data_IF_263424666964
#
_entry.id   IF_263424666964
#
_cell.length_a   1.000
_cell.length_b   1.000
_cell.length_c   1.000
_cell.angle_alpha   90.00
_cell.angle_beta   90.00
_cell.angle_gamma   90.00
#
_symmetry.space_group_name_H-M   'P 1'
#
loop_
_entity.id
_entity.type
_entity.pdbx_description
1 polymer ?
#
# COMPACT_ATOMS: atom_id res chain seq x y z
N UNK A 1 27.67 20.52 6.41
CA UNK A 1 27.65 19.50 5.22
C UNK A 1 27.62 18.22 5.67
N UNK A 2 28.17 17.55 6.57
CA UNK A 2 27.54 16.29 6.72
C UNK A 2 25.86 15.68 7.19
N UNK A 3 25.22 17.03 7.94
CA UNK A 3 23.47 16.61 7.63
C UNK A 3 23.19 16.96 6.52
N UNK A 4 23.49 17.44 5.62
CA UNK A 4 22.96 16.67 3.96
C UNK A 4 23.05 15.77 3.46
N UNK A 5 23.96 15.27 3.95
CA UNK A 5 24.38 13.67 3.39
C UNK A 5 23.51 12.74 3.72
N UNK A 6 23.17 12.90 5.23
CA UNK A 6 22.00 12.13 6.16
C UNK A 6 20.87 12.09 5.77
N UNK A 7 20.12 13.80 5.52
CA UNK A 7 18.70 13.94 5.02
C UNK A 7 18.88 13.02 3.31
N UNK A 8 19.65 13.13 2.07
CA UNK A 8 19.52 12.75 0.92
C UNK A 8 20.03 11.41 1.43
N UNK A 9 20.62 10.60 2.04
CA UNK A 9 20.88 9.24 2.10
C UNK A 9 19.17 8.49 3.06
N UNK A 10 18.46 9.28 4.06
CA UNK A 10 17.53 9.16 4.46
C UNK A 10 16.45 8.67 3.44
N UNK A 11 16.29 9.94 2.37
CA UNK A 11 15.20 10.19 1.72
C UNK A 11 15.60 9.34 0.45
N UNK A 12 16.84 8.81 -0.23
CA UNK A 12 17.18 8.17 -0.85
C UNK A 12 16.16 6.13 -0.44
N UNK A 13 16.23 5.96 0.81
CA UNK A 13 15.50 4.57 1.06
C UNK A 13 14.22 4.78 0.75
N UNK A 14 13.71 6.26 1.25
CA UNK A 14 12.28 6.77 1.66
C UNK A 14 11.23 7.05 0.12
N UNK A 15 11.93 7.01 -1.03
CA UNK A 15 11.40 7.15 -2.18
C UNK A 15 11.15 5.91 -2.95
N UNK A 16 12.23 4.92 -3.19
CA UNK A 16 12.14 4.07 -4.11
C UNK A 16 11.00 2.87 -3.18
N UNK A 17 10.45 2.85 -2.55
CA UNK A 17 9.38 2.62 -1.76
C UNK A 17 8.21 2.92 -2.35
N UNK A 18 8.39 4.08 -2.93
CA UNK A 18 6.72 5.04 -2.77
C UNK A 18 5.99 5.55 -3.65
N UNK A 19 6.72 4.64 -5.15
CA UNK A 19 5.53 5.16 -6.33
C UNK A 19 5.41 4.24 -7.15
N UNK A 20 6.15 2.94 -6.46
CA UNK A 20 5.78 1.89 -7.18
C UNK A 20 4.63 1.02 -7.27
N UNK A 21 3.60 1.63 -5.88
CA UNK A 21 2.63 0.71 -5.34
C UNK A 21 1.15 1.65 -5.14
N UNK A 22 0.34 1.90 -6.27
CA UNK A 22 -0.59 2.57 -5.78
C UNK A 22 -1.82 2.60 -6.48
N UNK A 23 -2.06 1.24 -7.36
CA UNK A 23 -3.71 1.20 -7.96
C UNK A 23 -4.67 0.56 -7.42
N UNK A 24 -4.40 -1.17 -6.56
CA UNK A 24 -5.86 -1.21 -6.94
C UNK A 24 -6.44 -1.07 -5.25
N UNK A 25 -5.30 -0.82 -4.55
CA UNK A 25 -6.08 -0.62 -2.90
C UNK A 25 -6.24 1.33 -2.75
N UNK A 26 -5.76 2.17 -3.23
CA UNK A 26 -5.29 2.65 -2.31
C UNK A 26 -6.06 4.14 -3.27
N UNK A 27 -6.37 3.98 -4.27
CA UNK A 27 -7.58 5.10 -4.74
C UNK A 27 -8.78 4.69 -4.48
N UNK A 28 -9.19 3.69 -3.48
CA UNK A 28 -10.50 3.13 -2.99
C UNK A 28 -10.53 4.35 -1.50
N UNK A 29 -9.53 4.35 -0.65
CA UNK A 29 -10.12 4.80 0.88
C UNK A 29 -10.52 6.47 0.84
N UNK A 30 -9.82 7.05 0.08
CA UNK A 30 -9.83 8.88 0.32
C UNK A 30 -10.27 9.36 -0.63
N UNK A 31 -11.65 9.00 -2.04
CA UNK A 31 -12.40 9.46 -2.55
C UNK A 31 -14.08 8.98 -1.87
N UNK A 32 -13.93 8.71 -1.35
CA UNK A 32 -15.22 8.05 -0.57
C UNK A 32 -16.13 9.63 0.52
N UNK A 33 -14.81 10.76 0.31
CA UNK A 33 -15.09 11.51 0.91
C UNK A 33 -15.81 12.41 0.32
N UNK A 34 -15.73 12.58 -1.00
CA UNK A 34 -16.70 13.80 -1.58
C UNK A 34 -17.68 13.38 -3.29
N UNK A 35 -17.95 11.74 -2.60
CA UNK A 35 -19.01 11.31 -3.27
C UNK A 35 -20.28 10.86 -2.70
N UNK A 36 -20.61 11.74 -1.37
CA UNK A 36 -21.61 11.88 -1.08
C UNK A 36 -21.94 13.15 -1.35
N UNK A 37 -22.93 13.50 -2.17
CA UNK A 37 -23.67 14.67 -3.08
C UNK A 37 -23.26 15.60 -4.07
N UNK A 38 -23.46 15.96 -5.26
CA UNK A 38 -23.17 16.99 -6.15
C UNK A 38 -25.07 17.04 -6.24
N UNK A 39 -25.54 17.92 -5.53
CA UNK A 39 -26.81 18.88 -6.27
C UNK A 39 -27.34 19.61 -4.94
N UNK A 40 -26.95 20.97 -4.79
CA UNK A 40 -28.01 21.87 -4.41
C UNK A 40 -28.27 21.86 -2.59
N UNK A 41 -27.90 22.34 -1.43
CA UNK A 41 -28.01 23.43 -1.00
C UNK A 41 -27.10 23.78 -0.11
N UNK A 42 -27.10 25.14 -0.55
CA UNK A 42 -25.86 25.77 0.50
C UNK A 42 -26.85 26.11 1.93
N UNK A 43 -26.63 25.85 3.16
CA UNK A 43 -26.30 25.68 4.40
C UNK A 43 -24.85 25.74 4.99
N UNK A 44 -24.68 26.71 5.31
CA UNK A 44 -23.21 26.40 6.49
C UNK A 44 -23.66 25.69 7.28
N UNK A 45 -22.59 24.12 7.31
CA UNK A 45 -22.50 23.20 8.30
C UNK A 45 -21.24 23.27 8.80
N UNK A 46 -20.66 24.37 9.68
CA UNK A 46 -19.53 24.04 10.35
C UNK A 46 -18.76 22.84 10.15
N UNK A 47 -17.15 23.28 9.38
CA UNK A 47 -16.15 21.97 8.70
C UNK A 47 -16.05 21.06 10.16
N UNK A 48 -16.97 20.45 10.61
CA UNK A 48 -16.20 18.98 11.55
C UNK A 48 -15.44 18.96 10.88
N UNK A 49 -14.23 18.71 11.93
CA UNK A 49 -13.16 18.09 11.54
C UNK A 49 -13.66 16.50 11.76
N UNK A 50 -13.91 15.79 10.34
CA UNK A 50 -14.01 14.39 10.13
C UNK A 50 -12.59 13.79 10.58
N UNK A 51 -12.60 12.52 11.19
CA UNK A 51 -11.52 12.05 11.40
C UNK A 51 -11.39 11.25 9.99
N UNK A 52 -10.19 10.84 9.89
CA UNK A 52 -9.69 10.62 8.45
C UNK A 52 -10.18 8.69 8.04
N UNK A 53 -10.11 8.14 9.43
CA UNK A 53 -10.82 6.81 8.92
C UNK A 53 -12.23 6.79 9.34
N UNK A 54 -13.05 7.87 9.28
CA UNK A 54 -13.97 8.27 9.33
C UNK A 54 -14.83 8.14 7.47
N UNK A 55 -16.32 7.12 7.94
CA UNK A 55 -17.01 7.20 6.43
C UNK A 55 -18.06 7.07 6.52
N UNK A 56 -18.56 8.07 5.80
CA UNK A 56 -20.01 8.65 5.89
C UNK A 56 -21.04 7.67 4.45
N UNK A 57 -22.01 7.38 4.89
CA UNK A 57 -22.76 6.07 3.94
C UNK A 57 -24.31 6.19 3.90
N UNK A 58 -24.81 5.99 3.02
CA UNK A 58 -26.36 6.49 3.35
C UNK A 58 -26.58 4.67 3.53
N UNK A 59 -27.96 4.62 4.10
CA UNK A 59 -28.73 3.33 4.61
C UNK A 59 -30.43 3.68 3.88
N UNK A 60 -30.89 2.52 4.19
CA UNK A 60 -32.12 3.07 3.96
C UNK A 60 -32.93 2.92 5.32
N UNK A 61 -33.44 3.72 6.21
CA UNK A 61 -34.53 3.57 7.39
C UNK A 61 -35.16 2.91 7.20
N UNK A 62 -36.50 2.48 7.95
CA UNK A 62 -37.10 1.13 8.35
C UNK A 62 -38.83 2.19 7.77
N UNK A 63 -38.73 3.46 7.37
CA UNK A 63 -39.79 4.20 6.76
C UNK A 63 -38.97 4.37 5.20
N UNK A 64 -38.13 3.79 4.50
CA UNK A 64 -37.84 3.87 2.94
C UNK A 64 -37.20 5.30 3.13
N UNK A 65 -36.76 5.90 3.94
CA UNK A 65 -36.32 7.20 3.63
C UNK A 65 -34.33 6.80 3.90
N UNK A 66 -33.69 7.34 2.89
CA UNK A 66 -32.45 7.48 2.76
C UNK A 66 -31.81 7.94 4.17
N UNK A 67 -30.78 7.59 4.81
CA UNK A 67 -30.03 8.10 6.10
C UNK A 67 -29.00 8.10 6.11
N UNK A 68 -28.26 9.49 6.28
CA UNK A 68 -26.62 9.44 6.64
C UNK A 68 -25.88 8.96 7.66
N UNK A 69 -25.65 7.36 7.72
CA UNK A 69 -24.41 7.77 9.01
C UNK A 69 -23.38 7.63 8.89
N UNK A 70 -22.37 7.47 9.93
CA UNK A 70 -21.12 7.79 10.15
C UNK A 70 -20.68 6.93 11.18
N UNK A 71 -19.37 6.03 10.50
CA UNK A 71 -18.70 4.82 11.15
C UNK A 71 -17.34 5.09 11.28
N UNK A 72 -16.46 4.85 12.17
CA UNK A 72 -14.87 5.10 12.20
C UNK A 72 -14.61 3.56 11.61
N UNK A 73 -13.54 3.63 10.85
CA UNK A 73 -12.65 1.94 10.49
C UNK A 73 -12.02 2.17 11.38
N UNK A 74 -12.02 1.51 12.41
CA UNK A 74 -11.33 1.05 13.72
C UNK A 74 -10.61 -0.70 13.77
N UNK A 75 -9.96 -1.26 14.76
CA UNK A 75 -9.82 -2.58 15.50
C UNK A 75 -10.88 -3.08 16.08
N UNK A 76 -11.92 -2.28 16.11
CA UNK A 76 -12.76 -2.77 16.99
C UNK A 76 -14.04 -3.28 16.37
N UNK A 77 -14.33 -3.03 14.80
CA UNK A 77 -14.82 -3.59 13.70
C UNK A 77 -14.20 -4.96 13.06
N UNK A 78 -14.89 -5.96 13.87
CA UNK A 78 -14.01 -6.86 13.51
C UNK A 78 -14.48 -7.53 11.63
N UNK A 79 -15.34 -6.88 11.27
CA UNK A 79 -15.41 -7.56 10.10
C UNK A 79 -14.46 -6.13 9.45
N UNK A 80 -13.76 -5.21 9.44
CA UNK A 80 -13.06 -4.29 9.03
C UNK A 80 -11.35 -5.09 9.13
N UNK A 81 -11.62 -5.47 10.11
CA UNK A 81 -9.88 -6.62 10.66
C UNK A 81 -9.97 -7.49 9.64
N UNK A 82 -11.24 -8.30 9.51
CA UNK A 82 -10.77 -9.61 8.93
C UNK A 82 -10.68 -9.24 7.20
N UNK A 83 -11.32 -8.23 6.36
CA UNK A 83 -11.30 -7.45 5.44
C UNK A 83 -10.21 -6.78 4.75
N UNK A 84 -9.72 -5.90 5.29
CA UNK A 84 -9.28 -5.07 5.12
C UNK A 84 -7.39 -4.72 4.09
N UNK A 85 -6.61 -6.14 4.29
CA UNK A 85 -6.06 -7.08 3.66
C UNK A 85 -6.30 -7.88 2.40
N UNK A 86 -7.50 -8.30 2.14
CA UNK A 86 -8.03 -8.96 1.23
C UNK A 86 -8.09 -8.19 0.07
N UNK A 87 -8.16 -8.91 -1.23
CA UNK A 87 -8.75 -8.64 -2.47
C UNK A 87 -9.89 -7.83 -2.43
N UNK A 88 -10.07 -6.22 -2.97
CA UNK A 88 -11.50 -5.99 -3.47
C UNK A 88 -12.61 -7.72 -3.82
N UNK A 89 -12.02 -8.03 -4.71
CA UNK A 89 -13.09 -8.94 -5.43
C UNK A 89 -13.58 -10.38 -4.85
N UNK A 90 -12.46 -10.38 -3.71
CA UNK A 90 -12.38 -11.78 -2.63
C UNK A 90 -13.61 -11.35 -1.85
N UNK A 91 -13.19 -9.76 -1.20
CA UNK A 91 -14.30 -9.28 -0.16
C UNK A 91 -15.53 -9.39 -0.13
N UNK A 92 -16.02 -8.64 -1.73
CA UNK A 92 -17.09 -8.65 -2.58
C UNK A 92 -17.79 -9.71 -2.59
N UNK A 93 -17.23 -10.75 -2.85
CA UNK A 93 -17.38 -12.44 -2.46
C UNK A 93 -17.85 -12.91 -1.18
N UNK A 94 -17.24 -12.56 -0.24
CA UNK A 94 -16.75 -13.00 1.39
C UNK A 94 -18.53 -12.25 1.64
N UNK A 95 -18.67 -10.91 2.06
CA UNK A 95 -19.51 -10.07 2.01
C UNK A 95 -21.07 -10.69 1.57
N UNK A 96 -21.19 -11.37 0.46
CA UNK A 96 -22.34 -11.75 -0.41
C UNK A 96 -22.72 -13.10 0.38
N UNK A 97 -22.01 -14.18 0.45
CA UNK A 97 -22.10 -15.52 1.14
C UNK A 97 -22.42 -15.52 2.41
N UNK A 98 -21.30 -14.37 3.00
CA UNK A 98 -21.84 -14.22 4.54
C UNK A 98 -23.31 -13.70 4.88
N UNK A 99 -23.73 -12.55 4.15
CA UNK A 99 -24.94 -11.96 4.38
C UNK A 99 -26.14 -13.12 3.83
N UNK A 100 -25.43 -13.92 2.57
CA UNK A 100 -26.97 -15.32 2.32
C UNK A 100 -26.93 -16.36 3.56
N UNK A 101 -25.51 -16.77 4.05
CA UNK A 101 -25.49 -17.33 4.72
C UNK A 101 -26.49 -16.57 6.40
N UNK A 102 -26.83 -15.65 6.46
CA UNK A 102 -26.88 -14.89 8.20
C UNK A 102 -28.77 -15.07 7.39
N UNK A 103 -29.01 -14.66 6.46
CA UNK A 103 -30.21 -14.79 5.96
C UNK A 103 -31.15 -15.81 6.24
N UNK A 104 -30.25 -17.05 5.95
CA UNK A 104 -30.73 -18.27 6.02
C UNK A 104 -30.75 -19.36 7.18
N UNK A 105 -29.95 -18.62 8.16
CA UNK A 105 -29.82 -18.97 9.32
C UNK A 105 -31.31 -18.42 9.94
N UNK A 106 -31.27 -17.58 10.04
CA UNK A 106 -32.77 -17.03 10.65
C UNK A 106 -34.38 -17.14 9.87
N UNK A 107 -34.79 -17.65 10.51
CA UNK A 107 -36.04 -18.40 9.80
C UNK A 107 -36.77 -17.70 10.08
N UNK A 108 -36.80 -16.29 10.73
CA UNK A 108 -37.60 -14.90 10.48
C UNK A 108 -37.75 -14.54 9.70
N UNK A 109 -36.90 -14.23 8.73
CA UNK A 109 -37.08 -13.81 6.89
C UNK A 109 -37.02 -14.62 6.03
N UNK A 110 -37.38 -15.66 6.19
CA UNK A 110 -37.12 -16.66 5.58
C UNK A 110 -39.06 -16.79 4.93
N UNK A 111 -39.56 -16.47 6.23
CA UNK A 111 -41.28 -16.35 6.25
C UNK A 111 -41.42 -15.54 5.35
N UNK A 112 -40.76 -13.77 5.21
CA UNK A 112 -41.34 -12.72 4.84
C UNK A 112 -40.70 -12.50 3.48
N UNK A 113 -39.81 -13.18 2.42
CA UNK A 113 -39.70 -13.02 1.18
C UNK A 113 -38.77 -14.49 1.09
N UNK A 114 -39.75 -15.02 0.08
CA UNK A 114 -39.27 -15.95 -1.31
C UNK A 114 -38.42 -15.58 -1.98
N UNK A 115 -37.52 -15.82 -2.35
CA UNK A 115 -36.35 -14.96 -3.45
C UNK A 115 -35.50 -13.22 -2.91
N UNK A 116 -34.77 -13.63 -1.68
CA UNK A 116 -33.72 -12.82 -1.49
C UNK A 116 -32.47 -12.51 -2.98
N UNK A 117 -32.59 -12.22 -4.24
CA UNK A 117 -31.75 -12.34 -5.20
C UNK A 117 -30.78 -11.20 -4.67
N UNK A 118 -30.45 -10.00 -3.84
CA UNK A 118 -29.50 -9.37 -4.16
C UNK A 118 -28.83 -8.76 -2.46
N UNK A 119 -27.83 -8.50 -2.37
CA UNK A 119 -27.05 -8.22 -0.60
C UNK A 119 -27.73 -7.00 0.19
N UNK A 120 -28.73 -6.20 -0.88
CA UNK A 120 -29.51 -4.93 -0.31
C UNK A 120 -30.39 -5.31 0.16
N UNK A 121 -31.21 -6.30 -0.25
CA UNK A 121 -32.26 -7.03 -0.24
C UNK A 121 -32.59 -7.72 1.36
N UNK A 122 -31.39 -8.64 1.33
CA UNK A 122 -30.71 -9.34 2.18
C UNK A 122 -31.23 -8.63 3.87
N UNK A 123 -30.11 -7.41 3.13
CA UNK A 123 -29.86 -7.00 4.57
C UNK A 123 -31.08 -5.99 4.76
N UNK A 124 -31.56 -5.39 4.02
CA UNK A 124 -33.09 -4.40 4.68
C UNK A 124 -34.18 -5.60 5.30
N UNK A 125 -34.18 -7.07 5.27
CA UNK A 125 -34.69 -7.94 5.52
C UNK A 125 -34.34 -8.20 7.05
N UNK A 126 -32.94 -8.28 7.01
CA UNK A 126 -32.21 -8.78 8.51
C UNK A 126 -32.24 -7.61 9.55
N UNK A 127 -33.07 -6.25 8.93
CA UNK A 127 -33.38 -5.03 9.99
C UNK A 127 -34.18 -5.35 11.30
N UNK A 128 -35.71 -6.38 10.92
CA UNK A 128 -36.11 -7.04 11.43
C UNK A 128 -35.63 -7.28 12.85
N UNK A 129 -34.41 -7.99 13.17
CA UNK A 129 -34.17 -8.54 13.79
C UNK A 129 -33.11 -7.22 15.43
N UNK A 130 -33.56 -6.90 16.28
CA UNK A 130 -32.53 -6.11 16.95
C UNK A 130 -31.84 -6.10 17.52
N UNK A 131 -31.52 -7.91 17.75
CA UNK A 131 -29.88 -7.93 18.36
C UNK A 131 -28.93 -8.06 17.49
N UNK A 132 -28.90 -7.89 16.27
CA UNK A 132 -28.27 -7.79 15.26
C UNK A 132 -27.88 -6.48 14.69
N UNK A 133 -28.57 -5.52 15.37
CA UNK A 133 -28.45 -4.25 14.64
C UNK A 133 -27.20 -3.83 14.33
N UNK A 134 -26.24 -3.78 15.21
CA UNK A 134 -24.82 -3.15 15.41
C UNK A 134 -23.86 -4.04 13.72
N UNK A 135 -24.23 -5.29 14.14
CA UNK A 135 -23.39 -6.17 12.84
C UNK A 135 -24.20 -5.83 11.27
N UNK A 136 -25.75 -6.07 11.33
CA UNK A 136 -26.41 -5.33 9.87
C UNK A 136 -25.74 -4.52 9.35
N UNK A 137 -25.55 -3.12 10.38
CA UNK A 137 -24.68 -1.99 10.44
C UNK A 137 -23.33 -2.21 9.68
N UNK A 138 -22.45 -3.02 9.97
CA UNK A 138 -21.48 -3.05 9.91
C UNK A 138 -21.42 -3.66 8.21
N UNK A 139 -22.30 -4.85 8.10
CA UNK A 139 -22.14 -5.14 6.87
C UNK A 139 -22.86 -4.16 5.76
N UNK A 140 -22.86 -3.27 5.95
CA UNK A 140 -24.35 -2.05 5.13
C UNK A 140 -22.70 -1.01 4.98
N UNK A 141 -21.91 -1.05 5.79
CA UNK A 141 -20.88 0.00 5.78
C UNK A 141 -20.12 -0.88 4.88
N UNK A 142 -19.47 -2.20 5.28
CA UNK A 142 -18.51 -2.80 3.83
C UNK A 142 -18.68 -3.12 2.75
N UNK A 143 -20.30 -3.38 2.48
CA UNK A 143 -20.82 -3.70 1.50
C UNK A 143 -20.84 -2.38 0.69
N UNK A 144 -21.29 -1.01 1.27
CA UNK A 144 -20.94 0.48 0.66
C UNK A 144 -19.74 0.48 0.72
N UNK A 145 -18.56 0.45 1.01
CA UNK A 145 -16.91 0.76 1.00
C UNK A 145 -16.98 -0.42 -0.43
N UNK A 146 -17.34 -1.47 -0.90
CA UNK A 146 -17.23 -2.28 -1.71
C UNK A 146 -17.39 -2.04 -3.21
N UNK A 147 -18.59 -1.09 -3.09
CA UNK A 147 -19.33 -1.35 -4.00
C UNK A 147 -18.89 0.50 -4.78
N UNK A 148 -18.90 1.47 -3.46
CA UNK A 148 -18.16 2.65 -4.08
C UNK A 148 -16.31 2.43 -4.64
N UNK A 149 -16.04 1.61 -4.36
CA UNK A 149 -14.54 0.82 -4.70
C UNK A 149 -14.55 0.60 -6.07
N UNK A 150 -15.40 -0.55 -6.22
CA UNK A 150 -15.75 -0.54 -8.27
C UNK A 150 -16.03 0.45 -8.61
N UNK A 151 -17.17 1.46 -8.40
CA UNK A 151 -17.78 2.16 -8.84
C UNK A 151 -16.34 3.26 -9.30
N UNK A 152 -15.05 3.66 -8.18
CA UNK A 152 -14.27 4.35 -8.41
C UNK A 152 -13.47 3.75 -9.47
N UNK A 153 -13.09 2.27 -9.55
CA UNK A 153 -12.42 1.97 -10.38
C UNK A 153 -12.91 2.46 -11.48
N UNK A 154 -14.49 1.56 -12.08
CA UNK A 154 -14.94 2.18 -13.22
C UNK A 154 -14.84 3.64 -13.86
N UNK A 155 -15.11 4.44 -12.72
CA UNK A 155 -15.34 6.03 -12.98
C UNK A 155 -13.96 6.81 -13.82
N UNK A 156 -12.90 6.18 -12.94
CA UNK A 156 -11.25 6.87 -13.41
C UNK A 156 -10.83 6.28 -14.52
N UNK A 157 -11.30 4.86 -14.92
CA UNK A 157 -10.67 4.34 -15.83
C UNK A 157 -9.51 3.89 -15.19
N UNK A 158 -9.55 3.16 -14.08
CA UNK A 158 -8.14 2.63 -13.14
C UNK A 158 -7.84 1.87 -13.55
N UNK A 159 -8.52 0.68 -14.28
CA UNK A 159 -8.22 -0.16 -14.46
C UNK A 159 -6.91 -0.23 -15.99
N UNK A 160 -7.37 0.31 -17.18
CA UNK A 160 -6.30 0.60 -18.01
C UNK A 160 -4.58 1.38 -17.41
N UNK A 161 -5.10 2.59 -16.45
CA UNK A 161 -3.57 3.04 -15.94
C UNK A 161 -3.17 1.78 -14.78
N UNK A 162 -3.71 1.14 -13.84
CA UNK A 162 -2.93 -0.06 -13.50
C UNK A 162 -2.45 -1.11 -14.14
N UNK A 163 -2.97 -1.01 -15.21
CA UNK A 163 -2.43 -2.28 -16.58
C UNK A 163 -1.04 -1.74 -16.60
N UNK A 164 -0.88 -0.66 -16.91
CA UNK A 164 0.51 0.50 -17.29
C UNK A 164 1.47 0.24 -16.53
N UNK A 165 0.73 0.82 -15.17
CA UNK A 165 1.80 0.93 -14.05
C UNK A 165 2.23 -0.97 -13.59
N UNK A 166 1.78 -1.77 -13.60
CA UNK A 166 2.37 -2.72 -13.15
C UNK A 166 3.02 -3.68 -14.33
N UNK A 167 2.58 -3.09 -15.56
CA UNK A 167 3.93 -3.20 -16.31
C UNK A 167 5.13 -2.52 -16.02
N UNK A 168 5.11 -1.66 -16.35
CA UNK A 168 6.42 -0.69 -15.71
C UNK A 168 7.37 -1.14 -14.42
N UNK A 169 5.94 -1.48 -13.06
CA UNK A 169 6.98 -1.93 -12.14
C UNK A 169 7.29 -3.21 -11.69
N UNK A 170 7.08 -3.99 -12.64
CA UNK A 170 7.44 -5.62 -12.73
C UNK A 170 8.65 -5.65 -13.82
N UNK A 171 8.54 -4.55 -14.85
CA UNK A 171 8.88 -5.02 -15.96
C UNK A 171 8.51 -5.86 -16.63
N UNK A 172 7.66 -7.06 -17.17
CA UNK A 172 6.42 -7.66 -17.34
C UNK A 172 5.70 -7.24 -17.47
N UNK A 173 4.86 -8.14 -18.67
CA UNK A 173 3.48 -8.15 -19.07
C UNK A 173 2.85 -9.00 -18.11
N UNK A 174 1.42 -8.83 -18.48
CA UNK A 174 0.61 -10.38 -17.74
C UNK A 174 0.69 -11.33 -18.34
N UNK A 175 1.22 -11.58 -19.33
CA UNK A 175 1.55 -13.18 -19.24
C UNK A 175 3.28 -13.47 -18.82
N UNK A 176 3.64 -12.72 -18.06
CA UNK A 176 4.83 -13.07 -17.65
C UNK A 176 6.42 -13.19 -18.54
N UNK A 177 5.78 -12.33 -20.03
CA UNK A 177 6.92 -11.74 -20.78
C UNK A 177 7.72 -10.38 -20.86
N UNK A 178 9.11 -10.16 -20.68
CA UNK A 178 9.65 -9.12 -20.61
C UNK A 178 9.06 -7.86 -21.52
N UNK A 179 8.72 -6.59 -20.58
CA UNK A 179 9.05 -5.63 -21.37
C UNK A 179 9.87 -4.20 -22.37
N UNK A 180 10.14 -4.22 -23.21
CA UNK A 180 11.07 -3.19 -23.69
C UNK A 180 10.58 -1.84 -23.68
N UNK A 181 11.51 -0.81 -23.20
CA UNK A 181 11.15 0.54 -22.91
C UNK A 181 10.48 1.35 -23.74
N UNK A 182 10.53 0.95 -25.86
CA UNK A 182 9.78 1.61 -26.11
C UNK A 182 8.57 1.49 -25.95
N UNK A 183 8.21 0.11 -25.74
CA UNK A 183 6.38 -0.34 -25.99
C UNK A 183 5.75 -0.03 -24.87
N UNK A 184 6.74 0.29 -23.63
CA UNK A 184 6.23 0.51 -22.20
C UNK A 184 6.17 2.75 -22.20
N UNK A 185 7.15 2.93 -22.84
CA UNK A 185 6.63 4.88 -23.34
C UNK A 185 5.51 4.38 -24.22
N UNK A 186 5.53 3.84 -25.10
CA UNK A 186 4.20 3.80 -26.11
C UNK A 186 2.90 3.75 -25.04
N UNK A 187 2.52 2.68 -24.62
CA UNK A 187 1.61 2.41 -23.42
C UNK A 187 1.22 4.04 -22.65
N UNK A 188 2.32 4.35 -22.03
CA UNK A 188 2.27 5.82 -21.23
C UNK A 188 2.14 6.78 -21.89
N UNK A 189 2.30 6.94 -22.99
CA UNK A 189 2.31 8.00 -24.24
C UNK A 189 0.20 7.95 -24.51
N UNK A 190 0.20 7.14 -24.67
CA UNK A 190 -1.23 6.71 -24.94
C UNK A 190 -2.58 7.28 -23.37
N UNK A 191 -1.99 6.92 -22.77
CA UNK A 191 -2.59 7.22 -21.56
C UNK A 191 -2.47 8.87 -20.97
N UNK A 192 -1.26 9.49 -21.76
CA UNK A 192 -1.06 10.84 -20.92
C UNK A 192 -1.33 12.04 -21.62
N UNK A 193 -1.83 11.43 -23.17
CA UNK A 193 -2.20 12.49 -24.01
C UNK A 193 -3.84 12.45 -24.52
N UNK A 194 -4.06 11.08 -23.85
CA UNK A 194 -5.96 11.12 -23.62
C UNK A 194 -6.40 11.98 -22.88
N UNK A 195 -7.51 12.84 -23.05
CA UNK A 195 -8.34 13.85 -22.03
C UNK A 195 -9.34 12.82 -21.40
N UNK A 196 -9.16 10.97 -21.17
CA UNK A 196 -10.23 10.41 -20.74
C UNK A 196 -9.94 10.02 -18.78
N UNK A 197 -8.48 10.62 -18.75
CA UNK A 197 -7.66 10.38 -17.84
C UNK A 197 -7.65 12.08 -16.81
N UNK A 198 -7.43 11.74 -16.03
CA UNK A 198 -7.31 12.90 -14.25
C UNK A 198 -6.08 13.01 -14.71
N UNK A 199 -5.81 14.85 -14.40
CA UNK A 199 -4.40 14.66 -14.10
C UNK A 199 -3.64 14.49 -13.14
N UNK A 200 -4.29 13.95 -11.94
CA UNK A 200 -3.42 13.22 -10.98
C UNK A 200 -3.11 12.14 -11.38
N UNK A 201 -3.81 10.58 -11.77
CA UNK A 201 -3.17 9.54 -12.86
C UNK A 201 -2.39 9.74 -13.35
N UNK A 202 -2.20 10.74 -14.25
CA UNK A 202 -1.31 11.19 -15.08
C UNK A 202 -0.16 11.58 -14.82
N UNK A 203 -0.24 12.36 -13.79
CA UNK A 203 0.74 12.85 -12.99
C UNK A 203 1.95 11.92 -12.28
N UNK A 204 1.34 10.82 -11.67
CA UNK A 204 1.19 9.51 -11.13
C UNK A 204 2.03 8.61 -11.98
N UNK A 205 1.45 8.08 -13.02
CA UNK A 205 2.15 7.53 -13.84
C UNK A 205 3.53 7.72 -14.35
N UNK A 206 3.41 9.29 -14.78
CA UNK A 206 4.86 9.35 -15.08
C UNK A 206 5.36 9.66 -13.89
N UNK A 207 5.49 9.77 -12.73
CA UNK A 207 6.09 9.96 -11.70
C UNK A 207 6.71 8.44 -11.86
N UNK A 208 5.74 7.44 -11.86
CA UNK A 208 6.47 6.48 -11.86
C UNK A 208 7.11 5.49 -12.83
N UNK A 209 7.16 6.52 -14.47
CA UNK A 209 7.72 6.26 -15.36
C UNK A 209 9.17 6.54 -14.84
N UNK A 210 9.28 7.97 -14.74
CA UNK A 210 10.58 8.41 -14.32
C UNK A 210 11.45 7.80 -13.27
N UNK A 211 10.93 7.27 -12.28
CA UNK A 211 11.66 6.10 -11.38
C UNK A 211 11.95 4.89 -11.85
N UNK A 212 11.55 4.23 -12.60
CA UNK A 212 11.74 2.85 -12.80
C UNK A 212 13.00 3.07 -14.10
N UNK A 213 12.88 4.05 -15.38
CA UNK A 213 13.68 4.07 -16.19
C UNK A 213 14.85 4.94 -16.04
N UNK A 214 15.87 4.50 -16.46
CA UNK A 214 17.23 5.21 -15.98
C UNK A 214 17.41 6.03 -17.34
N UNK A 215 18.44 6.41 -17.44
CA UNK A 215 19.67 7.87 -18.31
C UNK A 215 18.42 8.30 -19.51
N UNK A 216 17.04 8.48 -19.03
CA UNK A 216 16.34 9.41 -19.75
C UNK A 216 16.94 11.14 -19.70
N UNK A 217 17.09 11.66 -21.76
CA UNK A 217 17.71 12.58 -21.01
C UNK A 217 16.57 13.88 -20.67
N UNK A 218 17.37 14.78 -20.25
CA UNK A 218 16.58 16.43 -19.62
C UNK A 218 15.16 16.73 -21.04
N UNK A 219 16.01 16.59 -21.92
CA UNK A 219 14.88 17.04 -23.24
C UNK A 219 13.71 15.68 -23.37
N UNK A 220 14.15 14.73 -23.58
CA UNK A 220 13.11 13.70 -23.32
C UNK A 220 12.32 13.62 -22.53
N UNK A 221 12.59 13.94 -21.36
CA UNK A 221 11.76 14.30 -19.85
C UNK A 221 11.06 15.61 -20.25
N UNK A 222 11.45 16.56 -20.88
CA UNK A 222 10.26 17.99 -20.91
C UNK A 222 9.36 17.34 -22.09
N UNK A 223 9.74 17.26 -23.09
CA UNK A 223 8.77 16.38 -24.41
C UNK A 223 7.67 15.56 -23.65
N UNK A 224 8.36 14.60 -22.83
CA UNK A 224 6.94 14.19 -21.88
C UNK A 224 6.26 15.00 -21.07
N UNK A 225 6.28 15.63 -20.40
CA UNK A 225 5.86 16.05 -19.90
C UNK A 225 4.88 16.84 -20.42
N UNK A 226 5.72 17.77 -21.42
CA UNK A 226 4.79 18.63 -22.35
C UNK A 226 3.33 17.79 -23.05
N UNK A 227 3.89 16.50 -23.43
CA UNK A 227 2.92 15.68 -24.37
C UNK A 227 1.19 15.34 -23.31
N UNK A 228 1.67 15.32 -21.94
CA UNK A 228 0.79 14.89 -20.78
C UNK A 228 -0.21 16.05 -20.95
N UNK A 229 0.23 17.41 -21.21
CA UNK A 229 -0.80 18.52 -21.33
C UNK A 229 -1.45 19.01 -19.66
N UNK A 230 -0.32 18.86 -18.72
CA UNK A 230 -0.49 19.17 -17.24
C UNK A 230 -0.81 20.53 -16.75
N UNK A 231 -1.57 20.57 -15.72
CA UNK A 231 -1.54 21.95 -15.45
C UNK A 231 -0.47 22.68 -14.56
N UNK A 232 -0.07 23.56 -14.59
CA UNK A 232 0.93 23.93 -13.77
C UNK A 232 1.87 23.21 -12.54
N UNK A 233 0.27 23.44 -11.55
CA UNK A 233 0.66 22.90 -10.46
C UNK A 233 1.16 21.11 -10.64
N UNK A 234 0.58 20.60 -11.15
CA UNK A 234 1.23 18.98 -11.69
C UNK A 234 2.70 19.49 -12.56
N UNK A 235 2.61 19.59 -13.21
CA UNK A 235 4.04 19.74 -13.56
C UNK A 235 5.08 20.33 -12.61
N UNK A 236 4.80 21.17 -11.97
CA UNK A 236 5.76 21.47 -10.72
C UNK A 236 5.92 20.08 -9.75
N UNK A 237 5.38 19.39 -9.67
CA UNK A 237 5.67 18.26 -8.55
C UNK A 237 6.62 17.79 -10.00
N UNK A 238 6.12 17.04 -10.87
CA UNK A 238 7.37 16.67 -11.19
C UNK A 238 8.52 17.08 -11.62
N UNK A 239 8.83 18.17 -12.22
CA UNK A 239 9.85 18.77 -11.80
C UNK A 239 10.57 19.00 -10.51
N UNK A 240 10.32 19.42 -9.07
CA UNK A 240 10.27 19.20 -8.01
C UNK A 240 11.06 18.04 -7.53
N UNK A 241 9.81 16.42 -7.89
CA UNK A 241 11.05 15.29 -7.81
C UNK A 241 11.74 14.86 -8.50
N UNK A 242 11.81 15.52 -10.02
CA UNK A 242 13.13 14.90 -10.44
C UNK A 242 14.11 15.87 -10.19
N UNK A 243 14.48 17.11 -9.57
CA UNK A 243 15.52 17.96 -9.17
C UNK A 243 15.65 17.19 -8.26
N UNK A 244 14.73 16.29 -6.82
CA UNK A 244 15.14 15.60 -5.81
C UNK A 244 16.09 14.49 -6.29
N UNK A 245 16.61 14.07 -7.38
CA UNK A 245 17.40 12.77 -8.07
C UNK A 245 17.23 11.71 -7.67
N UNK A 246 15.94 11.44 -6.34
CA UNK A 246 15.44 9.85 -5.81
C UNK A 246 15.48 8.93 -6.58
N UNK A 247 15.51 9.36 -8.17
CA UNK A 247 14.77 8.38 -9.12
C UNK A 247 16.22 7.70 -9.07
N UNK A 248 17.42 8.03 -9.21
CA UNK A 248 18.62 7.40 -9.28
C UNK A 248 19.23 7.06 -8.45
N UNK A 249 18.67 7.08 -7.19
CA UNK A 249 19.09 5.72 -5.97
C UNK A 249 19.23 4.91 -6.21
N UNK A 250 20.78 3.92 -6.52
CA UNK A 250 20.79 2.63 -6.84
C UNK A 250 20.63 1.50 -5.78
N UNK A 251 19.69 1.63 -4.96
CA UNK A 251 19.15 1.08 -3.81
C UNK A 251 18.58 -0.71 -3.87
N UNK A 252 18.49 -0.79 -5.74
CA UNK A 252 18.62 -1.94 -5.93
C UNK A 252 19.21 -2.68 -6.27
N UNK A 253 20.78 -2.86 -5.92
CA UNK A 253 22.23 -3.09 -5.48
C UNK A 253 22.45 -3.75 -4.66
N UNK A 254 21.57 -4.46 -4.15
CA UNK A 254 22.22 -5.35 -2.87
C UNK A 254 22.76 -6.46 -3.12
N UNK A 255 22.88 -7.11 -4.49
CA UNK A 255 23.46 -8.21 -4.77
C UNK A 255 24.49 -8.67 -6.00
N UNK A 256 24.57 -7.70 -6.56
CA UNK A 256 25.69 -7.89 -7.98
C UNK A 256 26.60 -6.38 -8.40
N UNK A 257 27.34 -6.78 -8.68
CA UNK A 257 29.11 -5.93 -9.22
C UNK A 257 28.01 -4.16 -9.50
N UNK A 258 28.88 -3.65 -9.05
CA UNK A 258 28.42 -1.50 -9.58
C UNK A 258 27.97 -1.71 -10.69
N UNK A 259 27.12 -1.64 -11.36
CA UNK A 259 26.65 -1.40 -12.30
C UNK A 259 27.61 -0.30 -13.01
N UNK A 260 28.62 -1.37 -14.21
CA UNK A 260 29.29 -0.31 -15.00
C UNK A 260 28.42 0.50 -16.06
N UNK A 261 28.55 1.87 -15.53
CA UNK A 261 27.41 2.80 -16.00
C UNK A 261 28.50 3.09 -17.71
N UNK A 262 28.52 2.27 -18.78
CA UNK A 262 28.87 2.41 -19.45
C UNK A 262 27.85 2.18 -20.94
N UNK A 263 26.63 2.09 -20.57
CA UNK A 263 25.81 2.34 -21.84
C UNK A 263 24.75 3.80 -21.28
N UNK A 264 24.96 4.61 -22.22
CA UNK A 264 24.11 5.58 -22.21
C UNK A 264 22.78 5.21 -22.69
N UNK A 265 22.17 3.95 -22.69
CA UNK A 265 21.15 3.27 -23.02
C UNK A 265 19.84 3.50 -22.37
N UNK A 266 19.01 3.92 -22.04
CA UNK A 266 17.66 3.90 -21.38
C UNK A 266 17.53 2.50 -21.12
N UNK A 267 17.33 1.92 -19.98
CA UNK A 267 16.94 0.51 -19.08
C UNK A 267 15.67 0.90 -17.78
N UNK A 268 15.59 -0.47 -18.51
CA UNK A 268 14.59 -0.01 -16.33
C UNK A 268 15.66 -0.77 -15.24
N UNK A 269 15.03 -0.25 -14.27
CA UNK A 269 16.22 -0.75 -12.82
C UNK A 269 16.05 -2.03 -12.47
N UNK A 270 15.12 -2.77 -13.32
CA UNK A 270 15.46 -4.50 -12.77
C UNK A 270 16.38 -4.89 -14.14
N UNK A 271 16.23 -4.44 -15.11
CA UNK A 271 17.00 -5.38 -16.02
C UNK A 271 18.80 -5.36 -16.11
N UNK A 272 19.34 -4.60 -15.41
CA UNK A 272 20.55 -4.78 -14.95
C UNK A 272 20.72 -5.50 -13.75
N UNK A 273 20.15 -4.96 -12.44
CA UNK A 273 20.77 -5.45 -11.06
C UNK A 273 20.25 -7.02 -10.55
N UNK A 274 19.13 -7.34 -11.27
CA UNK A 274 18.00 -8.02 -10.52
C UNK A 274 17.55 -9.42 -11.48
N UNK A 275 18.23 -9.96 -12.06
CA UNK A 275 17.50 -11.02 -12.21
C UNK A 275 16.71 -12.16 -11.84
N UNK A 276 17.14 -11.85 -10.58
CA UNK A 276 15.99 -12.76 -9.34
C UNK A 276 14.63 -12.25 -9.62
N UNK A 277 14.61 -10.84 -9.67
CA UNK A 277 13.11 -9.96 -9.20
C UNK A 277 12.57 -10.03 -10.48
N UNK A 278 13.39 -10.32 -11.34
CA UNK A 278 12.60 -10.63 -13.31
C UNK A 278 11.77 -11.76 -13.04
N UNK A 279 12.88 -12.94 -12.83
CA UNK A 279 12.27 -13.79 -12.72
C UNK A 279 11.18 -14.14 -11.44
N UNK A 280 11.07 -13.83 -10.60
CA UNK A 280 9.97 -13.57 -9.74
C UNK A 280 8.66 -12.96 -10.35
N UNK A 281 8.62 -11.76 -10.71
CA UNK A 281 7.82 -11.59 -11.37
C UNK A 281 7.01 -11.73 -12.52
N UNK A 282 8.19 -12.72 -13.12
CA UNK A 282 7.19 -13.45 -14.33
C UNK A 282 6.47 -14.82 -13.71
N UNK A 283 7.17 -15.15 -12.42
CA UNK A 283 6.27 -16.59 -12.05
C UNK A 283 4.99 -15.64 -11.16
N UNK A 284 5.15 -14.87 -10.73
CA UNK A 284 4.04 -14.28 -10.46
C UNK A 284 2.59 -13.42 -11.55
N UNK A 285 3.17 -13.51 -12.37
CA UNK A 285 2.39 -12.88 -13.61
C UNK A 285 2.16 -14.10 -14.11
N UNK A 286 2.33 -15.18 -14.02
CA UNK A 286 2.16 -16.40 -14.49
C UNK A 286 0.83 -17.03 -13.58
N UNK A 287 1.46 -16.97 -12.23
CA UNK A 287 -0.07 -17.61 -11.26
C UNK A 287 -0.72 -16.90 -10.74
N UNK A 288 -0.79 -15.45 -11.04
CA UNK A 288 -0.94 -14.29 -10.49
C UNK A 288 -3.06 -14.43 -10.59
N UNK A 289 -3.56 -14.49 -9.66
CA UNK A 289 -5.06 -14.32 -9.63
C UNK A 289 -5.63 -13.15 -10.65
N UNK A 290 -4.93 -11.93 -10.08
CA UNK A 290 -5.21 -10.50 -10.18
C UNK A 290 -4.27 -10.10 -10.74
N UNK A 291 -4.42 -9.73 -12.42
CA UNK A 291 -3.42 -9.19 -13.16
C UNK A 291 -3.08 -7.82 -12.73
N UNK A 292 -4.08 -7.07 -11.80
CA UNK A 292 -3.52 -5.26 -11.67
C UNK A 292 -2.95 -5.55 -10.16
N UNK A 293 -2.60 -6.73 -9.64
CA UNK A 293 -1.90 -7.16 -8.63
C UNK A 293 -0.65 -8.15 -8.32
N UNK A 294 0.22 -7.27 -9.10
CA UNK A 294 1.48 -8.17 -9.30
C UNK A 294 2.87 -7.95 -8.59
N UNK A 295 3.00 -6.34 -8.48
CA UNK A 295 3.83 -5.56 -7.62
C UNK A 295 3.90 -5.89 -6.56
N UNK A 296 5.10 -6.20 -5.98
CA UNK A 296 5.46 -6.21 -4.35
C UNK A 296 6.14 -5.11 -3.57
N UNK A 297 5.69 -4.39 -2.36
CA UNK A 297 6.50 -3.23 -1.87
C UNK A 297 7.85 -4.07 -1.52
N UNK A 298 9.24 -3.34 -1.71
CA UNK A 298 10.76 -3.25 -1.48
C UNK A 298 10.61 -3.22 0.11
N UNK A 299 9.98 -3.02 0.51
CA UNK A 299 9.79 -3.59 2.08
C UNK A 299 10.17 -4.87 2.45
N UNK A 300 9.04 -5.68 1.84
CA UNK A 300 9.30 -7.48 1.83
C UNK A 300 10.91 -7.95 1.58
N UNK A 301 11.06 -7.18 0.62
CA UNK A 301 13.01 -7.44 0.15
C UNK A 301 13.89 -7.06 1.50
N UNK A 302 13.66 -6.00 2.04
CA UNK A 302 14.38 -5.83 3.25
C UNK A 302 13.91 -6.51 4.67
N UNK A 303 12.70 -6.83 4.25
CA UNK A 303 12.28 -7.40 5.83
C UNK A 303 12.83 -9.19 5.50
N UNK A 304 13.07 -9.81 4.57
CA UNK A 304 13.58 -11.05 3.93
C UNK A 304 15.01 -11.19 4.16
N UNK A 305 15.50 -9.54 3.84
CA UNK A 305 17.19 -9.54 4.38
C UNK A 305 17.67 -9.38 5.73
N UNK A 306 16.82 -8.63 5.97
CA UNK A 306 16.65 -8.56 7.29
C UNK A 306 16.76 -9.85 8.35
N UNK A 307 15.92 -10.96 7.94
CA UNK A 307 15.19 -12.26 8.64
C UNK A 307 16.58 -13.07 8.11
N UNK A 308 17.13 -13.06 7.28
CA UNK A 308 17.97 -14.05 6.58
C UNK A 308 19.58 -13.67 7.06
N UNK A 309 19.91 -12.22 8.08
CA UNK A 309 20.59 -11.38 7.84
C UNK A 309 21.82 -11.42 7.00
N UNK A 310 21.23 -10.99 5.61
CA UNK A 310 21.77 -10.69 4.54
C UNK A 310 22.30 -9.09 4.29
N UNK A 311 21.11 -8.24 4.57
CA UNK A 311 21.21 -7.06 4.69
C UNK A 311 22.26 -6.17 4.29
N UNK A 312 22.40 -5.39 3.18
CA UNK A 312 23.95 -4.82 2.95
C UNK A 312 24.44 -3.89 3.96
N UNK A 313 25.51 -4.12 4.70
CA UNK A 313 25.76 -3.09 5.89
C UNK A 313 26.32 -1.73 5.27
N UNK A 314 26.48 -1.84 3.70
CA UNK A 314 27.03 -0.35 3.24
C UNK A 314 25.84 0.68 3.13
N UNK A 315 24.31 0.06 2.69
CA UNK A 315 23.21 0.92 2.74
C UNK A 315 22.25 0.56 4.14
N UNK A 316 22.69 -0.25 4.69
CA UNK A 316 22.03 0.07 6.29
C UNK A 316 23.00 -0.43 7.75
N UNK A 317 24.24 0.79 7.45
CA UNK A 317 25.38 0.27 8.99
C UNK A 317 24.21 0.64 10.05
N UNK A 318 25.03 -0.40 10.59
CA UNK A 318 24.62 -0.63 12.78
C UNK A 318 25.31 0.85 12.98
N UNK A 319 24.50 1.67 13.76
CA UNK A 319 24.05 2.54 14.62
C UNK A 319 25.61 2.18 15.94
N UNK A 320 25.95 0.96 16.53
CA UNK A 320 26.43 0.36 17.36
C UNK A 320 27.19 -1.09 16.68
N UNK A 321 28.30 -1.20 15.91
CA UNK A 321 29.03 -2.49 16.11
C UNK A 321 29.38 -3.52 17.04
N UNK A 322 29.78 -3.09 18.09
CA UNK A 322 29.69 -3.90 19.08
C UNK A 322 28.84 -4.84 19.60
N UNK A 323 27.64 -4.70 19.44
CA UNK A 323 26.79 -5.57 19.51
C UNK A 323 26.31 -6.79 18.96
N UNK A 324 27.10 -7.24 17.50
CA UNK A 324 26.73 -7.78 16.40
C UNK A 324 27.76 -9.18 17.00
N UNK A 325 28.27 -9.22 17.83
CA UNK A 325 28.77 -10.38 18.92
C UNK A 325 28.24 -11.08 19.78
N UNK A 326 27.29 -10.15 20.20
CA UNK A 326 26.71 -10.90 21.38
C UNK A 326 25.59 -11.65 20.81
N UNK A 327 24.94 -11.21 19.62
CA UNK A 327 23.83 -11.83 18.88
C UNK A 327 23.92 -12.99 18.08
N UNK A 328 25.27 -12.88 17.17
CA UNK A 328 25.95 -13.93 16.36
C UNK A 328 26.07 -15.30 17.11
N UNK A 329 26.78 -14.96 18.76
CA UNK A 329 26.68 -15.75 20.00
C UNK A 329 25.66 -16.44 20.49
N UNK A 330 24.09 -15.75 20.28
CA UNK A 330 22.80 -16.30 20.56
C UNK A 330 22.83 -17.68 19.42
N UNK A 331 22.65 -17.52 18.40
CA UNK A 331 22.69 -18.04 17.12
C UNK A 331 23.26 -19.57 17.09
N UNK A 332 24.84 -19.46 17.23
CA UNK A 332 25.53 -20.76 17.92
C UNK A 332 25.24 -21.82 18.60
N UNK A 333 24.52 -21.49 19.78
CA UNK A 333 24.57 -22.38 20.93
C UNK A 333 23.12 -23.15 21.10
N UNK A 334 23.64 -24.00 20.36
CA UNK A 334 23.06 -25.74 20.70
C UNK A 334 23.51 -26.33 22.39
N UNK A 335 23.14 -26.42 23.03
CA UNK A 335 23.41 -26.72 24.38
C UNK A 335 24.74 -26.95 24.20
N UNK A 336 25.17 -26.23 25.63
CA UNK A 336 26.21 -26.38 26.78
C UNK A 336 25.65 -25.49 28.02
N UNK A 337 25.11 -26.40 28.49
CA UNK A 337 25.04 -26.14 30.01
C UNK A 337 26.73 -26.27 31.00
N UNK A 338 27.45 -25.12 31.18
CA UNK A 338 28.41 -25.06 32.25
C UNK A 338 28.61 -23.43 32.97
N UNK A 339 28.56 -23.57 34.02
CA UNK A 339 28.91 -22.84 35.24
C UNK A 339 29.63 -21.37 34.87
N UNK A 340 28.87 -20.52 36.03
CA UNK A 340 29.03 -19.49 36.67
C UNK A 340 30.28 -18.82 37.27
N UNK A 341 30.51 -17.55 36.57
CA UNK A 341 31.32 -16.70 37.16
C UNK A 341 30.60 -15.78 37.80
N UNK A 342 30.99 -14.76 39.20
CA UNK A 342 30.33 -14.01 40.38
C UNK A 342 29.98 -12.91 39.41
N UNK A 343 29.60 -12.01 39.49
CA UNK A 343 29.47 -10.04 38.79
C UNK A 343 28.18 -9.89 39.11
N UNK A 344 27.86 -9.32 40.28
CA UNK A 344 26.93 -8.31 40.92
C UNK A 344 26.31 -7.42 39.40
N UNK A 345 24.95 -7.77 38.37
CA UNK A 345 24.46 -7.16 38.09
C UNK A 345 23.44 -6.81 38.43
N UNK A 346 23.01 -5.60 38.22
CA UNK A 346 21.74 -5.18 39.13
C UNK A 346 20.37 -5.33 38.71
N UNK A 347 19.53 -6.30 39.23
CA UNK A 347 18.60 -6.29 38.28
C UNK A 347 17.21 -5.81 38.78
N UNK A 348 16.90 -4.31 37.92
CA UNK A 348 15.38 -4.33 37.81
C UNK A 348 14.52 -5.15 37.55
N UNK A 349 14.07 -5.36 39.31
CA UNK A 349 12.43 -6.62 39.09
C UNK A 349 11.78 -6.32 38.59
N UNK A 350 10.72 -6.33 37.41
CA UNK A 350 9.90 -6.03 37.59
C UNK A 350 8.68 -7.12 37.49
N UNK A 351 7.99 -7.38 38.50
CA UNK A 351 7.26 -8.64 39.47
C UNK A 351 6.49 -9.71 38.20
N UNK A 352 6.87 -10.62 38.22
CA UNK A 352 6.22 -11.60 36.96
C UNK A 352 4.80 -11.62 37.27
N UNK A 353 3.63 -11.55 37.26
CA UNK A 353 2.79 -12.06 37.64
C UNK A 353 2.51 -13.21 35.97
N UNK A 354 2.22 -14.67 36.16
CA UNK A 354 2.15 -15.56 35.01
C UNK A 354 1.31 -15.12 34.19
N UNK A 355 2.00 -15.25 32.48
CA UNK A 355 1.32 -15.67 31.61
C UNK A 355 2.49 -16.61 31.10
N UNK A 356 1.74 -17.27 30.52
CA UNK A 356 2.02 -18.79 29.46
C UNK A 356 3.57 -18.33 29.21
N UNK A 357 4.71 -18.53 28.56
CA UNK A 357 6.11 -18.21 28.09
C UNK A 357 5.51 -18.59 26.65
N UNK A 358 5.22 -17.64 25.95
CA UNK A 358 5.16 -17.46 24.65
C UNK A 358 6.89 -17.49 24.46
N UNK A 359 7.64 -18.03 23.25
CA UNK A 359 8.94 -17.52 22.95
C UNK A 359 8.99 -16.78 22.53
N UNK A 360 9.64 -15.66 23.55
CA UNK A 360 10.56 -14.20 22.62
C UNK A 360 10.47 -14.48 21.16
N UNK A 361 9.33 -14.32 20.21
CA UNK A 361 9.48 -14.13 19.04
C UNK A 361 10.63 -12.99 18.59
N UNK A 362 11.25 -13.36 17.80
CA UNK A 362 12.49 -12.19 17.41
C UNK A 362 11.20 -11.04 16.54
N UNK A 363 11.82 -9.67 17.03
CA UNK A 363 11.02 -8.61 17.04
C UNK A 363 11.89 -7.67 15.90
N UNK A 364 10.83 -7.42 14.76
CA UNK A 364 11.65 -6.32 13.60
C UNK A 364 10.78 -4.97 13.99
N UNK A 365 11.40 -4.17 14.35
CA UNK A 365 10.80 -2.86 14.06
C UNK A 365 11.44 -1.79 12.73
N UNK A 366 10.84 -1.49 12.31
CA UNK A 366 11.32 -0.38 10.77
C UNK A 366 10.16 0.38 10.86
N UNK A 367 10.96 1.89 10.95
CA UNK A 367 10.20 3.20 10.96
C UNK A 367 10.39 3.95 9.82
N UNK A 368 9.81 4.60 9.25
CA UNK A 368 10.05 5.37 7.65
C UNK A 368 9.68 6.44 8.08
N UNK A 369 10.86 7.56 7.97
CA UNK A 369 10.36 8.87 7.94
C UNK A 369 9.98 9.56 6.29
N UNK A 370 9.26 10.11 6.60
CA UNK A 370 8.27 10.76 5.32
C UNK A 370 6.53 9.73 5.10
N UNK A 371 6.71 8.62 6.06
CA UNK A 371 5.78 8.66 6.07
C UNK A 371 5.71 6.86 5.72
N UNK A 372 4.48 5.72 6.22
CA UNK A 372 4.06 4.96 5.49
C UNK A 372 2.73 4.53 4.64
N UNK A 373 2.70 3.43 3.34
CA UNK A 373 1.66 3.16 2.50
C UNK A 373 0.67 1.97 3.40
N UNK A 374 -0.36 1.74 3.01
CA UNK A 374 -1.51 0.81 3.19
C UNK A 374 -0.76 -0.55 2.81
N UNK A 375 -0.02 -0.58 1.05
CA UNK A 375 0.65 -1.98 1.02
C UNK A 375 1.61 -2.07 2.11
N UNK A 376 2.41 -1.25 2.00
CA UNK A 376 3.33 -1.12 2.90
C UNK A 376 2.61 -2.45 4.53
N UNK A 377 1.70 -1.24 5.08
CA UNK A 377 1.29 -2.12 6.39
C UNK A 377 0.81 -3.65 5.78
N UNK A 378 -0.13 -3.80 4.86
CA UNK A 378 -0.47 -4.58 4.61
C UNK A 378 0.51 -6.22 4.07
N UNK A 379 1.93 -5.60 3.54
CA UNK A 379 3.01 -6.74 3.45
C UNK A 379 3.68 -7.28 4.89
N UNK A 380 3.47 -6.31 5.83
CA UNK A 380 4.08 -6.59 7.46
C UNK A 380 3.55 -7.23 7.94
N UNK A 381 2.11 -7.63 7.88
CA UNK A 381 1.17 -8.40 8.40
C UNK A 381 0.96 -9.68 7.66
N UNK A 382 1.42 -9.73 6.38
CA UNK A 382 1.60 -10.65 5.29
C UNK A 382 2.98 -11.67 5.96
N UNK A 383 3.78 -11.17 6.18
CA UNK A 383 5.53 -11.71 6.35
C UNK A 383 5.33 -12.16 7.53
N UNK A 384 4.75 -11.23 8.82
CA UNK A 384 4.52 -11.77 10.52
C UNK A 384 3.90 -12.86 10.64
N UNK A 385 3.06 -12.85 9.44
CA UNK A 385 2.62 -14.50 10.19
C UNK A 385 3.24 -15.43 8.68
N UNK A 386 3.50 -15.35 7.61
CA UNK A 386 4.64 -16.16 7.22
C UNK A 386 6.02 -16.42 7.63
N UNK A 387 6.62 -15.58 8.72
CA UNK A 387 7.87 -15.22 9.08
C UNK A 387 7.76 -16.37 10.36
N UNK A 388 6.63 -16.33 11.02
CA UNK A 388 6.22 -16.66 12.35
C UNK A 388 7.21 -15.26 13.88
N UNK A 389 7.51 -14.41 13.42
CA UNK A 389 8.07 -13.10 13.55
C UNK A 389 7.25 -11.81 13.82
N UNK A 390 7.90 -10.94 14.81
CA UNK A 390 6.78 -10.18 15.39
C UNK A 390 7.39 -8.98 14.64
N UNK A 391 6.59 -8.55 13.51
CA UNK A 391 7.08 -7.41 12.54
C UNK A 391 6.23 -6.04 12.87
N UNK A 392 6.94 -4.84 13.37
CA UNK A 392 6.00 -3.77 13.42
C UNK A 392 6.69 -2.64 12.63
N UNK A 393 5.71 -2.03 11.90
CA UNK A 393 6.02 -0.65 10.76
C UNK A 393 5.55 0.63 11.96
N UNK A 394 6.28 1.55 11.85
CA UNK A 394 5.85 2.76 11.97
C UNK A 394 6.25 4.20 10.84
N UNK A 395 5.62 4.99 10.64
CA UNK A 395 6.18 5.90 10.13
C UNK A 395 5.44 7.15 10.21
N UNK A 396 6.02 8.49 9.64
CA UNK A 396 5.60 9.91 10.38
C UNK A 396 4.08 10.31 9.90
N UNK A 397 3.62 9.96 8.75
CA UNK A 397 2.43 10.24 8.63
C UNK A 397 2.12 8.89 8.08
N UNK A 398 0.50 8.62 7.49
CA UNK A 398 -0.11 7.69 6.68
C UNK A 398 -0.14 7.73 5.75
N UNK A 399 0.47 7.68 4.10
CA UNK A 399 0.88 7.87 2.91
C UNK A 399 -0.57 7.60 1.85
N UNK A 400 -1.03 8.84 1.14
CA UNK A 400 -2.08 8.45 0.31
C UNK A 400 -1.95 9.76 -0.89
N UNK A 401 -1.98 8.57 -2.13
CA UNK A 401 -2.06 9.58 -3.25
C UNK A 401 -2.30 11.55 -3.09
N UNK A 402 -3.36 11.13 -2.44
CA UNK A 402 -3.58 12.85 -1.99
C UNK A 402 -3.12 13.59 -1.09
N UNK A 403 -2.71 12.79 -0.14
CA UNK A 403 -1.69 13.50 0.96
C UNK A 403 -0.43 13.42 0.33
N UNK A 404 0.24 12.93 -0.40
CA UNK A 404 1.48 13.29 -1.25
C UNK A 404 1.26 14.60 -1.86
N UNK A 405 0.36 14.64 -2.63
CA UNK A 405 -0.43 15.91 -3.98
C UNK A 405 -0.39 16.93 -2.87
N UNK A 406 -0.81 16.63 -1.66
CA UNK A 406 -1.07 17.95 -0.68
C UNK A 406 -0.19 18.41 0.06
N UNK A 407 0.94 17.44 0.34
CA UNK A 407 2.46 17.66 1.24
C UNK A 407 2.98 18.83 -0.01
N UNK A 408 2.78 18.33 -1.69
CA UNK A 408 3.82 18.89 -2.47
C UNK A 408 3.14 20.38 -2.49
N UNK A 409 1.68 20.85 -2.41
CA UNK A 409 1.34 21.77 -2.13
C UNK A 409 1.35 22.73 -1.09
N UNK A 410 1.94 22.38 -0.40
CA UNK A 410 2.51 23.20 1.08
C UNK A 410 4.19 23.05 0.75
N UNK A 411 5.07 22.56 -0.22
CA UNK A 411 6.42 22.87 -0.44
C UNK A 411 6.40 24.56 -1.03
N UNK A 412 7.48 25.27 -0.51
CA UNK A 412 7.55 26.63 -0.81
C UNK A 412 7.88 25.88 -2.62
N UNK A 413 7.75 26.78 -3.51
CA UNK A 413 7.73 27.45 -4.82
C UNK A 413 8.58 28.39 -4.88
N UNK A 414 10.10 27.94 -4.76
CA UNK A 414 11.36 28.30 -4.58
C UNK A 414 11.83 28.82 -6.13
#
# INVERSE_FOLDING_TARGET
>A
MKCNSIKRRLMNNQMNIYIAIHVMILIMMIKIQKWGGREKKKKKKKKKNIDAHTVLFEITNNDQKKEEKEALLSEEDHLWSSYRHHHIQDVNEIIKNEISAFTEKNAVVKIQKKNVLNPTEALDALRSLPQYETLIEQYWLHYYLCNNCFKLLQDKNIVDVGLVEQDICCNVDKYGKELNHQKNLASVNTIITSDEYDQEEKTRLLLLYFMNYININDNDKMKIIESAQLNLFMKNIINEFLKLNLHNSGYYSASDEPIQLSSNKIHHVLENSNKKKIKHYKNVAKNSKYELSRHEPIIKDIILDIYNDTLDENYFPHVDPTHQQEIKAGHASHENKQNVSRGTIWDFKTENKNQTKKEKKRKILIFIIGGITYPEIKQIYEMSNELDVDIYLGGTNLLTSKVIFDQFKQLPIS
#
